data_IF_082213156289
#
_entry.id   IF_082213156289
#
_cell.length_a   1.000
_cell.length_b   1.000
_cell.length_c   1.000
_cell.angle_alpha   90.00
_cell.angle_beta   90.00
_cell.angle_gamma   90.00
#
_symmetry.space_group_name_H-M   'P 1'
#
loop_
_entity.id
_entity.type
_entity.pdbx_description
1 polymer ?
#
# COMPACT_ATOMS: atom_id res chain seq x y z
N UNK A 1 2.66 -8.45 5.89
CA UNK A 1 1.87 -8.95 4.97
C UNK A 1 2.68 -8.88 3.45
N UNK A 2 3.20 -7.70 3.18
CA UNK A 2 3.67 -7.38 1.78
C UNK A 2 4.81 -8.30 1.78
N UNK A 3 6.15 -8.84 2.86
CA UNK A 3 6.90 -9.25 2.77
C UNK A 3 6.30 -11.10 2.50
N UNK A 4 4.90 -11.11 2.96
CA UNK A 4 4.21 -12.77 2.67
C UNK A 4 3.98 -13.12 1.14
N UNK A 5 3.89 -11.68 0.44
CA UNK A 5 3.56 -11.62 -1.14
C UNK A 5 4.97 -12.42 -1.87
N UNK A 6 5.76 -12.23 -1.34
CA UNK A 6 7.20 -12.12 -1.58
C UNK A 6 7.57 -13.84 -1.79
N UNK A 7 6.96 -13.87 -0.57
CA UNK A 7 7.32 -15.94 -0.23
C UNK A 7 6.12 -17.29 -0.85
N UNK A 8 5.08 -16.03 -1.56
CA UNK A 8 4.51 -17.30 -1.56
C UNK A 8 4.44 -17.63 -3.13
N UNK A 9 5.18 -16.34 -4.08
CA UNK A 9 4.72 -16.92 -5.52
C UNK A 9 6.45 -17.83 -5.80
N UNK A 10 6.91 -18.24 -5.09
CA UNK A 10 7.67 -19.45 -5.91
C UNK A 10 7.57 -20.51 -6.58
N UNK A 11 6.15 -20.55 -6.87
CA UNK A 11 5.61 -21.77 -7.69
C UNK A 11 5.18 -21.33 -8.83
N UNK A 12 5.34 -19.98 -9.43
CA UNK A 12 4.44 -19.83 -11.14
C UNK A 12 4.89 -18.80 -11.42
N UNK A 13 5.74 -19.28 -12.80
CA UNK A 13 6.90 -18.66 -13.59
C UNK A 13 6.33 -17.08 -14.19
N UNK A 14 4.59 -16.93 -13.67
CA UNK A 14 4.64 -15.45 -14.10
C UNK A 14 4.35 -13.83 -13.56
N UNK A 15 4.25 -14.95 -12.38
CA UNK A 15 4.02 -13.37 -11.13
C UNK A 15 5.24 -12.82 -10.95
N UNK A 16 4.95 -11.49 -10.94
CA UNK A 16 6.00 -10.59 -10.50
C UNK A 16 5.81 -9.97 -9.35
N UNK A 17 6.71 -9.69 -8.54
CA UNK A 17 6.44 -9.14 -7.17
C UNK A 17 7.80 -7.91 -6.92
N UNK A 18 7.71 -6.68 -6.74
CA UNK A 18 8.39 -5.80 -6.34
C UNK A 18 8.48 -5.57 -4.77
N UNK A 19 9.13 -4.22 -4.38
CA UNK A 19 8.75 -4.29 -3.09
C UNK A 19 7.59 -3.14 -2.99
N UNK A 20 7.14 -2.22 -3.94
CA UNK A 20 5.75 -1.78 -4.44
C UNK A 20 4.78 -2.22 -4.99
N UNK A 21 4.67 -2.84 -6.44
CA UNK A 21 4.13 -3.16 -7.21
C UNK A 21 4.08 -4.68 -7.40
N UNK A 22 2.91 -5.40 -7.24
CA UNK A 22 2.81 -6.65 -7.60
C UNK A 22 2.01 -6.67 -8.75
N UNK A 23 2.30 -7.89 -9.93
CA UNK A 23 1.33 -7.88 -11.04
C UNK A 23 1.38 -9.88 -10.82
N UNK A 24 0.10 -9.79 -11.25
CA UNK A 24 -0.12 -11.24 -11.30
C UNK A 24 -1.04 -11.66 -12.65
N UNK A 25 -1.14 -12.48 -13.60
CA UNK A 25 -2.07 -13.09 -14.46
C UNK A 25 -3.31 -13.46 -14.00
N UNK A 26 -3.22 -14.24 -12.77
CA UNK A 26 -4.45 -14.96 -12.71
C UNK A 26 -5.36 -14.53 -11.47
N UNK A 27 -6.34 -15.19 -10.86
CA UNK A 27 -6.80 -14.98 -9.34
C UNK A 27 -6.46 -15.89 -8.73
N UNK A 28 -5.29 -16.89 -8.68
CA UNK A 28 -5.02 -17.87 -8.31
C UNK A 28 -4.23 -17.11 -7.24
N UNK A 29 -3.31 -16.21 -7.91
CA UNK A 29 -2.37 -15.32 -6.76
C UNK A 29 -3.03 -14.79 -5.35
N UNK A 30 -4.29 -14.64 -5.64
CA UNK A 30 -5.20 -14.22 -3.82
C UNK A 30 -5.26 -15.28 -3.45
N UNK A 31 -5.30 -16.68 -3.65
CA UNK A 31 -5.61 -17.79 -3.00
C UNK A 31 -4.77 -17.80 -1.45
N UNK A 32 -3.69 -17.46 -1.68
CA UNK A 32 -3.06 -17.94 -0.20
C UNK A 32 -3.72 -16.59 0.80
N UNK A 33 -4.21 -15.47 0.78
CA UNK A 33 -5.40 -14.61 1.12
C UNK A 33 -6.49 -14.82 1.66
N UNK A 34 -7.00 -15.72 1.03
CA UNK A 34 -8.84 -16.54 1.08
C UNK A 34 -9.00 -16.83 2.45
N UNK A 35 -10.07 -16.01 2.93
CA UNK A 35 -10.56 -16.54 4.75
C UNK A 35 -9.37 -16.37 5.74
N UNK A 36 -8.18 -15.36 5.49
CA UNK A 36 -7.38 -14.95 6.17
C UNK A 36 -7.50 -13.29 6.54
N UNK A 37 -6.09 -12.90 7.26
CA UNK A 37 -5.95 -11.54 7.22
C UNK A 37 -6.16 -10.38 6.47
N UNK A 38 -6.46 -9.45 6.70
CA UNK A 38 -7.21 -8.17 5.56
C UNK A 38 -5.78 -7.95 5.14
N UNK A 39 -5.70 -8.06 3.53
CA UNK A 39 -4.88 -7.12 2.74
C UNK A 39 -4.25 -6.28 2.63
N UNK A 40 -3.12 -6.02 3.06
CA UNK A 40 -2.62 -4.58 3.24
C UNK A 40 -2.30 -3.89 1.96
N UNK A 41 -3.18 -4.09 0.88
CA UNK A 41 -2.74 -3.66 -0.33
C UNK A 41 -4.03 -2.97 -0.86
N UNK A 42 -4.06 -1.80 -2.07
CA UNK A 42 -4.63 -1.52 -2.87
C UNK A 42 -4.56 -2.42 -4.33
N UNK A 43 -5.71 -3.46 -4.34
CA UNK A 43 -5.81 -4.14 -5.55
C UNK A 43 -6.35 -3.92 -6.23
N UNK A 44 -6.53 -4.45 -7.83
CA UNK A 44 -6.79 -3.41 -8.96
C UNK A 44 -7.41 -5.16 -9.67
N UNK A 45 -8.23 -5.94 -10.09
CA UNK A 45 -8.96 -6.48 -10.66
C UNK A 45 -9.38 -7.07 -11.48
N UNK A 46 -8.48 -6.86 -13.14
CA UNK A 46 -9.66 -6.59 -14.65
C UNK A 46 -9.62 -7.45 -14.82
N UNK A 47 -11.04 -8.11 -14.84
CA UNK A 47 -11.46 -9.32 -15.78
C UNK A 47 -11.26 -8.98 -17.09
N UNK A 48 -10.90 -9.80 -17.64
CA UNK A 48 -10.54 -9.88 -19.50
C UNK A 48 -11.38 -10.92 -20.05
N UNK A 49 -11.73 -12.04 -19.52
CA UNK A 49 -12.79 -12.65 -19.88
C UNK A 49 -13.78 -13.46 -18.76
N UNK A 50 -14.90 -14.32 -18.96
CA UNK A 50 -15.57 -14.45 -18.34
C UNK A 50 -16.35 -14.36 -17.32
N UNK A 51 -16.36 -15.02 -15.91
CA UNK A 51 -17.16 -14.25 -14.58
C UNK A 51 -16.23 -14.51 -13.84
N UNK A 52 -15.96 -13.72 -12.35
CA UNK A 52 -15.28 -14.03 -11.05
C UNK A 52 -16.79 -13.41 -10.27
N UNK A 53 -17.03 -14.12 -9.04
CA UNK A 53 -18.39 -14.12 -7.87
C UNK A 53 -17.00 -14.64 -7.04
N UNK A 54 -16.74 -13.24 -6.17
CA UNK A 54 -15.46 -13.02 -5.12
C UNK A 54 -16.67 -12.51 -3.90
N UNK A 55 -16.29 -13.28 -2.48
CA UNK A 55 -16.58 -12.40 -1.31
C UNK A 55 -15.55 -11.81 -1.29
N UNK A 56 -15.99 -10.13 -0.44
CA UNK A 56 -15.18 -9.40 -0.11
C UNK A 56 -16.14 -8.03 1.06
N UNK A 57 -15.00 -8.35 1.99
CA UNK A 57 -15.90 -7.82 3.60
C UNK A 57 -17.08 -8.01 3.58
N UNK A 58 -17.26 -9.78 3.33
CA UNK A 58 -18.65 -10.50 3.60
C UNK A 58 -19.71 -9.94 2.34
N UNK A 59 -19.37 -9.05 1.90
CA UNK A 59 -20.20 -8.94 0.68
C UNK A 59 -19.75 -10.04 -0.82
N UNK A 60 -20.57 -10.41 -1.25
CA UNK A 60 -20.43 -11.07 -3.05
C UNK A 60 -20.57 -10.26 -4.15
N UNK A 61 -19.15 -9.80 -4.54
CA UNK A 61 -19.32 -8.81 -5.90
C UNK A 61 -19.01 -9.81 -7.23
N UNK A 62 -19.77 -9.90 -8.33
CA UNK A 62 -19.72 -10.46 -9.20
C UNK A 62 -19.57 -9.32 -10.29
N UNK A 63 -18.01 -10.00 -11.12
CA UNK A 63 -17.19 -9.39 -12.11
C UNK A 63 -17.37 -9.99 -12.84
N UNK A 64 -18.01 -8.94 -14.52
CA UNK A 64 -17.60 -10.18 -15.82
C UNK A 64 -16.89 -9.49 -16.25
N UNK A 65 -16.65 -9.82 -17.96
CA UNK A 65 -15.54 -9.12 -18.91
C UNK A 65 -15.95 -7.87 -19.13
N UNK A 66 -14.77 -6.93 -18.98
CA UNK A 66 -14.44 -5.52 -18.77
C UNK A 66 -14.63 -5.41 -17.71
N UNK A 67 -14.77 -5.36 -16.79
CA UNK A 67 -15.07 -4.60 -14.92
C UNK A 67 -13.68 -4.59 -14.45
N UNK A 68 -13.54 -3.57 -13.89
CA UNK A 68 -12.33 -3.51 -12.80
C UNK A 68 -13.11 -3.31 -11.51
N UNK A 69 -12.59 -4.45 -10.94
CA UNK A 69 -12.73 -4.36 -9.32
C UNK A 69 -11.79 -3.83 -8.59
N UNK A 70 -12.14 -2.72 -7.89
CA UNK A 70 -11.29 -2.18 -6.76
C UNK A 70 -11.05 -2.51 -5.60
N UNK A 71 -10.03 -3.19 -5.05
CA UNK A 71 -9.90 -3.38 -3.59
C UNK A 71 -9.30 -2.86 -2.72
N UNK A 72 -9.95 -2.04 -1.55
CA UNK A 72 -9.76 -1.48 -0.93
C UNK A 72 -8.38 -2.00 -0.13
N UNK A 73 -7.21 -1.07 0.55
CA UNK A 73 -6.58 -1.44 1.72
C UNK A 73 -7.14 -2.42 2.84
N UNK A 74 -6.40 -3.25 3.39
CA UNK A 74 -7.20 -3.95 4.72
C UNK A 74 -8.67 -4.83 4.13
N UNK A 75 -9.13 -5.05 3.00
CA UNK A 75 -10.08 -5.34 2.90
C UNK A 75 -9.73 -7.29 2.91
N UNK A 76 -11.12 -8.28 3.02
CA UNK A 76 -10.82 -9.64 3.33
C UNK A 76 -11.46 -10.32 2.53
N UNK A 77 -10.92 -11.04 1.74
CA UNK A 77 -11.38 -11.67 0.65
C UNK A 77 -11.76 -13.30 1.18
N UNK A 78 -12.62 -13.45 0.68
CA UNK A 78 -13.10 -14.85 1.19
C UNK A 78 -13.42 -15.68 -0.47
N UNK A 79 -14.72 -17.04 -0.38
CA UNK A 79 -14.63 -17.74 -0.98
C UNK A 79 -14.73 -17.23 -2.42
N UNK A 80 -14.22 -17.52 -4.01
CA UNK A 80 -14.40 -17.51 -4.97
C UNK A 80 -15.02 -18.26 -6.19
N UNK A 81 -15.50 -17.98 -7.18
CA UNK A 81 -15.83 -19.23 -8.39
C UNK A 81 -15.93 -17.95 -9.62
N UNK A 82 -15.24 -18.71 -10.41
CA UNK A 82 -15.11 -18.18 -11.69
C UNK A 82 -15.49 -19.27 -12.98
N UNK A 83 -16.27 -18.13 -14.01
CA UNK A 83 -16.65 -19.97 -15.10
C UNK A 83 -15.58 -19.80 -15.79
N UNK A 84 -15.68 -21.20 -16.49
CA UNK A 84 -14.65 -22.29 -17.92
C UNK A 84 -13.70 -21.42 -18.17
N UNK A 85 -13.99 -20.46 -18.53
CA UNK A 85 -13.24 -19.05 -19.65
C UNK A 85 -12.95 -18.05 -19.44
N UNK A 86 -12.65 -18.15 -17.75
CA UNK A 86 -12.50 -16.70 -16.79
C UNK A 86 -10.94 -17.02 -17.22
N UNK A 87 -10.41 -15.35 -17.19
CA UNK A 87 -9.26 -14.96 -17.84
C UNK A 87 -8.76 -13.69 -16.53
N UNK A 88 -7.98 -12.56 -16.01
CA UNK A 88 -7.99 -11.71 -15.55
C UNK A 88 -6.67 -11.38 -15.58
N UNK A 89 -6.46 -9.89 -15.21
CA UNK A 89 -4.89 -9.52 -14.16
C UNK A 89 -5.05 -8.84 -13.14
N UNK A 90 -4.25 -8.74 -12.09
CA UNK A 90 -4.35 -8.53 -10.90
C UNK A 90 -3.10 -7.53 -10.49
N UNK A 91 -3.37 -6.14 -10.36
CA UNK A 91 -2.08 -5.25 -9.68
C UNK A 91 -2.65 -5.08 -8.44
N UNK A 92 -1.44 -5.52 -7.23
CA UNK A 92 -1.62 -4.87 -6.05
C UNK A 92 -0.50 -3.96 -5.53
N UNK A 93 -0.66 -2.93 -4.85
CA UNK A 93 0.03 -1.79 -4.55
C UNK A 93 0.15 -1.82 -3.39
N UNK A 94 1.55 -1.85 -2.88
CA UNK A 94 2.23 -1.48 -1.53
C UNK A 94 1.02 -0.44 -0.51
N UNK A 95 0.81 -0.16 0.50
CA UNK A 95 0.28 0.86 1.46
C UNK A 95 1.70 1.69 1.51
N UNK A 96 3.00 1.47 1.77
CA UNK A 96 4.21 2.65 1.13
C UNK A 96 4.06 3.10 -0.28
N UNK A 97 4.10 2.50 -0.85
CA UNK A 97 3.89 3.09 -2.23
C UNK A 97 2.55 4.30 -2.59
N UNK A 98 0.93 3.40 -1.58
CA UNK A 98 -0.10 4.54 -2.17
C UNK A 98 0.30 5.80 -1.41
N UNK A 99 1.01 5.60 -0.10
CA UNK A 99 1.25 7.14 1.02
C UNK A 99 2.39 7.59 0.12
N UNK A 100 3.31 7.25 -0.32
CA UNK A 100 4.24 8.10 -1.36
C UNK A 100 3.82 8.20 -2.52
N UNK A 101 2.66 7.63 -3.19
CA UNK A 101 1.66 8.86 -4.60
C UNK A 101 1.00 9.58 -4.14
N UNK A 102 0.19 9.28 -2.32
CA UNK A 102 -0.61 10.48 -1.85
C UNK A 102 -0.22 11.30 -1.67
N UNK A 103 1.18 11.47 -1.09
CA UNK A 103 2.14 12.85 -0.72
C UNK A 103 2.43 14.02 -2.16
N UNK A 104 1.85 13.51 -3.40
CA UNK A 104 2.12 14.21 -4.97
C UNK A 104 0.55 14.24 -5.85
N UNK A 105 -0.16 13.19 -5.18
CA UNK A 105 -1.49 13.19 -6.19
C UNK A 105 -2.51 13.16 -5.27
N UNK A 106 -3.81 13.73 -5.05
CA UNK A 106 -4.86 13.56 -4.39
C UNK A 106 -5.99 12.48 -5.23
N UNK A 107 -5.44 11.33 -4.52
CA UNK A 107 -5.73 10.46 -5.13
C UNK A 107 -7.26 10.09 -3.80
N UNK A 108 -8.15 10.72 -4.13
CA UNK A 108 -9.13 10.07 -3.34
C UNK A 108 -9.79 8.31 -3.22
N UNK A 109 -8.74 7.43 -3.59
CA UNK A 109 -8.99 6.30 -4.26
C UNK A 109 -9.60 5.49 -2.77
N UNK A 110 -9.29 6.45 -0.90
CA UNK A 110 -10.02 5.86 -0.01
C UNK A 110 -11.21 6.50 -0.16
N UNK A 111 -12.04 7.68 -0.74
CA UNK A 111 -13.28 7.56 -1.48
C UNK A 111 -14.18 6.88 -1.61
N UNK A 112 -13.54 6.16 -2.93
CA UNK A 112 -14.18 5.70 -3.99
C UNK A 112 -14.18 4.14 -3.11
N UNK A 113 -13.33 4.02 -2.32
CA UNK A 113 -12.97 2.38 -1.87
C UNK A 113 -14.32 2.88 -0.61
N UNK A 114 -14.42 3.98 -0.02
CA UNK A 114 -15.20 3.90 1.13
C UNK A 114 -16.85 4.00 0.88
N UNK A 115 -17.24 3.70 -0.33
CA UNK A 115 -18.64 3.22 -0.37
C UNK A 115 -19.25 1.93 -0.88
N UNK A 116 -18.57 0.94 -0.49
CA UNK A 116 -18.22 -0.27 -1.35
C UNK A 116 -17.27 -0.72 -1.86
N UNK A 117 -17.16 -1.80 -2.50
CA UNK A 117 -16.14 -2.66 -3.49
C UNK A 117 -16.14 -2.23 -4.45
N UNK A 118 -15.58 -0.78 -5.23
CA UNK A 118 -16.37 -0.36 -6.86
C UNK A 118 -15.86 -1.31 -7.79
N UNK A 119 -17.06 -1.64 -8.02
CA UNK A 119 -16.91 -2.46 -9.65
C UNK A 119 -17.38 -1.72 -10.80
N UNK A 120 -16.43 -1.23 -11.50
CA UNK A 120 -16.20 -0.29 -12.71
C UNK A 120 -16.33 -1.31 -14.08
N UNK A 121 -17.49 -0.76 -14.77
CA UNK A 121 -17.58 -1.24 -16.02
C UNK A 121 -16.95 -0.59 -16.70
N UNK A 122 -15.87 -0.87 -17.66
CA UNK A 122 -15.48 -0.14 -18.89
C UNK A 122 -15.66 -0.10 -19.85
N UNK A 123 -15.83 0.95 -20.74
CA UNK A 123 -15.96 0.90 -22.37
C UNK A 123 -14.65 0.49 -22.95
N UNK A 124 -14.94 0.09 -24.14
CA UNK A 124 -14.02 -0.85 -24.86
C UNK A 124 -12.07 0.55 -25.08
N UNK A 125 -12.53 1.72 -25.19
CA UNK A 125 -11.34 2.69 -25.29
C UNK A 125 -10.87 2.30 -23.83
N UNK A 126 -11.32 2.16 -22.82
CA UNK A 126 -10.34 2.24 -21.49
C UNK A 126 -9.86 0.23 -21.29
N UNK A 127 -10.66 -0.27 -21.66
CA UNK A 127 -10.44 -1.55 -21.94
C UNK A 127 -9.10 -1.64 -22.71
N UNK A 128 -8.77 -1.23 -24.16
CA UNK A 128 -7.97 -1.22 -24.61
C UNK A 128 -6.62 -0.46 -23.89
N UNK A 129 -6.95 0.46 -23.12
CA UNK A 129 -5.76 1.46 -22.60
C UNK A 129 -5.56 0.85 -21.19
N UNK A 130 -6.57 -0.53 -20.28
CA UNK A 130 -5.80 -0.75 -19.17
C UNK A 130 -4.80 -1.78 -20.03
N UNK A 131 -5.17 -2.69 -20.95
CA UNK A 131 -4.72 -3.56 -21.33
C UNK A 131 -3.43 -3.27 -21.73
N UNK A 132 -2.90 -2.02 -22.59
CA UNK A 132 -1.38 -1.62 -22.71
C UNK A 132 -0.73 -1.35 -21.57
N UNK A 133 -1.43 -0.59 -20.75
CA UNK A 133 -0.33 -0.67 -19.18
C UNK A 133 -0.45 -1.61 -18.65
N UNK A 134 -0.97 -2.72 -18.70
CA UNK A 134 -0.77 -4.32 -18.17
C UNK A 134 0.25 -4.55 -18.68
N UNK A 135 0.34 -4.44 -19.86
CA UNK A 135 1.24 -5.76 -20.65
C UNK A 135 2.63 -4.50 -20.78
N UNK A 136 2.53 -3.23 -20.92
CA UNK A 136 4.09 -2.48 -19.91
C UNK A 136 3.76 -2.56 -18.88
N UNK A 137 3.43 -2.62 -17.61
CA UNK A 137 3.65 -2.79 -16.34
C UNK A 137 4.61 -4.81 -16.64
N UNK A 138 3.69 -5.11 -17.01
CA UNK A 138 4.95 -6.53 -16.69
C UNK A 138 5.79 -6.82 -17.43
N UNK A 139 5.85 -5.87 -18.62
CA UNK A 139 7.09 -6.09 -19.39
C UNK A 139 8.27 -5.18 -18.59
N UNK A 140 8.03 -4.24 -17.68
CA UNK A 140 8.40 -3.39 -17.42
C UNK A 140 9.11 -3.58 -15.99
N UNK A 141 8.45 -4.90 -15.74
CA UNK A 141 8.91 -5.50 -14.16
C UNK A 141 9.64 -6.23 -14.38
N UNK A 142 9.31 -6.85 -15.73
CA UNK A 142 10.20 -7.98 -16.23
C UNK A 142 12.02 -7.73 -16.27
N UNK A 143 12.04 -6.65 -17.37
CA UNK A 143 13.10 -6.32 -17.45
C UNK A 143 14.23 -5.52 -16.66
N UNK A 144 13.50 -4.82 -15.39
CA UNK A 144 13.82 -4.34 -14.17
C UNK A 144 13.95 -5.64 -13.02
N UNK A 145 14.19 -6.90 -12.84
CA UNK A 145 14.62 -8.00 -12.25
C UNK A 145 16.04 -7.83 -11.28
N UNK A 146 16.60 -6.77 -11.82
CA UNK A 146 17.69 -6.07 -11.32
C UNK A 146 17.63 -5.58 -10.31
N UNK A 147 16.65 -4.64 -10.20
CA UNK A 147 16.00 -3.34 -9.29
C UNK A 147 16.71 -1.98 -9.73
N UNK A 148 17.58 -2.21 -10.95
CA UNK A 148 17.93 -0.94 -11.44
C UNK A 148 16.98 -0.08 -11.72
N UNK A 149 15.63 -0.08 -12.18
CA UNK A 149 14.47 0.99 -12.51
C UNK A 149 13.14 1.00 -12.14
N UNK A 150 13.34 0.64 -10.55
CA UNK A 150 12.00 0.80 -10.31
C UNK A 150 11.11 2.01 -10.23
N UNK A 151 11.99 2.73 -10.47
CA UNK A 151 11.01 4.31 -10.37
C UNK A 151 10.64 4.38 -11.95
N UNK A 152 10.83 3.24 -13.28
CA UNK A 152 10.07 3.50 -14.01
C UNK A 152 8.44 2.71 -13.98
N UNK A 153 8.34 1.84 -13.29
CA UNK A 153 7.48 0.99 -12.64
C UNK A 153 6.26 1.94 -11.79
N UNK A 154 7.26 2.64 -10.84
CA UNK A 154 6.42 3.38 -9.90
C UNK A 154 5.54 4.47 -10.85
N UNK A 155 6.45 5.18 -12.17
CA UNK A 155 5.63 6.24 -12.95
C UNK A 155 4.62 5.64 -14.05
N UNK A 156 4.74 4.46 -14.41
CA UNK A 156 3.95 3.72 -14.98
C UNK A 156 2.59 3.06 -14.35
N UNK A 157 3.10 2.96 -13.06
CA UNK A 157 1.54 2.86 -12.00
C UNK A 157 0.84 4.06 -11.76
N UNK A 158 1.57 5.10 -11.47
CA UNK A 158 1.14 6.38 -11.45
C UNK A 158 0.41 6.63 -12.16
N UNK A 159 0.65 6.79 -13.68
CA UNK A 159 -0.05 6.86 -14.63
C UNK A 159 -1.48 6.46 -15.02
N UNK A 160 -1.07 4.63 -14.94
CA UNK A 160 -2.49 4.32 -14.84
C UNK A 160 -3.15 4.76 -14.13
N UNK A 161 -3.18 4.59 -12.45
CA UNK A 161 -4.09 5.54 -11.37
C UNK A 161 -4.35 6.72 -11.83
N UNK A 162 -3.99 7.34 -12.52
CA UNK A 162 -4.37 8.70 -13.07
C UNK A 162 -5.25 8.48 -14.15
N UNK A 163 -5.20 7.50 -15.12
CA UNK A 163 -6.37 7.57 -16.23
C UNK A 163 -7.90 6.68 -15.55
N UNK A 164 -7.43 5.91 -14.96
CA UNK A 164 -8.77 5.01 -14.23
C UNK A 164 -8.77 5.81 -13.38
N UNK A 165 -8.85 7.22 -12.70
CA UNK A 165 -9.21 8.43 -11.83
C UNK A 165 -10.22 9.16 -13.06
N UNK A 166 -9.34 9.00 -13.65
CA UNK A 166 -9.98 10.53 -14.98
C UNK A 166 -11.49 9.80 -15.64
N UNK A 167 -10.88 8.15 -16.12
CA UNK A 167 -12.34 7.56 -16.04
C UNK A 167 -13.29 8.04 -15.10
N UNK A 168 -13.08 7.35 -13.72
CA UNK A 168 -14.15 7.54 -12.69
C UNK A 168 -15.01 8.55 -12.70
N UNK A 169 -14.47 9.68 -13.04
CA UNK A 169 -14.54 11.26 -13.09
C UNK A 169 -15.71 11.40 -14.03
N UNK A 170 -15.18 10.85 -15.46
CA UNK A 170 -16.39 11.09 -16.76
C UNK A 170 -17.09 10.44 -16.58
N UNK A 171 -16.93 9.24 -15.71
CA UNK A 171 -18.92 8.60 -15.54
C UNK A 171 -19.31 8.31 -14.34
N UNK A 172 -19.10 9.45 -13.75
CA UNK A 172 -19.72 9.90 -12.70
C UNK A 172 -19.61 9.19 -11.35
N UNK A 173 -18.79 7.81 -11.13
CA UNK A 173 -18.47 7.03 -10.38
C UNK A 173 -17.64 7.69 -9.43
N UNK A 174 -16.99 9.22 -9.67
CA UNK A 174 -16.24 10.06 -8.59
C UNK A 174 -16.82 11.61 -8.13
N UNK A 175 -17.15 11.76 -7.39
CA UNK A 175 -17.76 13.41 -7.80
C UNK A 175 -17.33 14.27 -8.52
N UNK A 176 -17.56 15.05 -9.68
CA UNK A 176 -16.77 15.87 -10.30
C UNK A 176 -15.94 17.14 -9.29
N UNK A 177 -16.22 17.51 -7.70
CA UNK A 177 -16.14 18.46 -6.63
C UNK A 177 -14.95 17.62 -6.18
N UNK A 178 -14.66 16.60 -6.98
CA UNK A 178 -13.07 15.68 -6.20
C UNK A 178 -11.71 16.35 -6.01
N UNK A 179 -12.15 17.36 -7.45
CA UNK A 179 -10.68 17.95 -7.92
C UNK A 179 -10.55 19.68 -7.92
N UNK A 180 -11.57 20.11 -7.45
CA UNK A 180 -11.77 21.70 -7.17
C UNK A 180 -12.26 22.00 -5.94
N UNK A 181 -12.39 20.87 -5.32
CA UNK A 181 -12.42 21.51 -3.72
C UNK A 181 -11.59 21.66 -3.16
N UNK A 182 -11.68 22.91 -2.30
CA UNK A 182 -10.33 23.81 -1.74
C UNK A 182 -9.90 22.34 -0.38
N UNK A 183 -8.52 22.18 -1.35
CA UNK A 183 -8.21 21.17 -0.26
C UNK A 183 -8.49 21.40 1.42
N UNK A 184 -9.25 20.00 1.46
CA UNK A 184 -9.22 20.26 2.45
C UNK A 184 -8.44 20.31 3.58
N UNK A 185 -8.56 20.96 4.50
CA UNK A 185 -7.22 21.22 5.62
C UNK A 185 -6.90 20.40 6.05
N UNK A 186 -7.63 18.75 6.16
CA UNK A 186 -7.53 18.02 6.83
C UNK A 186 -6.33 17.11 6.07
N UNK A 187 -6.61 17.55 4.39
CA UNK A 187 -5.52 16.21 3.89
C UNK A 187 -4.38 16.89 3.71
N UNK A 188 -4.39 18.51 4.22
CA UNK A 188 -3.17 19.54 4.01
C UNK A 188 -2.21 18.90 5.46
N UNK A 189 -2.98 19.02 6.45
CA UNK A 189 -2.71 18.28 7.41
C UNK A 189 -1.90 17.40 7.81
N UNK A 190 -2.66 15.93 7.68
CA UNK A 190 -2.52 14.50 7.05
C UNK A 190 -0.91 14.83 6.13
N UNK A 191 -0.44 15.13 4.95
CA UNK A 191 0.62 15.13 3.93
C UNK A 191 1.51 15.92 4.94
N UNK A 192 1.24 16.68 5.85
CA UNK A 192 2.72 17.58 6.25
C UNK A 192 2.96 16.78 7.43
N UNK A 193 2.01 16.09 8.00
CA UNK A 193 2.44 14.85 9.15
C UNK A 193 2.91 13.55 8.70
N UNK A 194 2.50 13.20 7.73
CA UNK A 194 3.49 12.00 7.02
C UNK A 194 4.69 12.56 6.57
N UNK A 195 4.85 13.80 5.76
CA UNK A 195 6.27 14.28 5.64
C UNK A 195 7.03 14.50 6.54
N UNK A 196 6.35 15.20 7.99
CA UNK A 196 7.14 15.76 8.86
C UNK A 196 7.89 13.94 9.88
N UNK A 197 7.08 13.14 9.85
CA UNK A 197 7.16 12.14 10.39
C UNK A 197 8.12 11.28 9.83
N UNK A 198 8.36 11.36 8.03
CA UNK A 198 9.40 10.64 7.59
C UNK A 198 10.71 11.86 7.70
N UNK A 199 10.35 12.86 7.77
CA UNK A 199 11.97 13.27 7.60
C UNK A 199 12.27 13.15 8.83
N UNK A 200 11.64 12.94 10.35
CA UNK A 200 12.74 12.82 11.36
C UNK A 200 12.94 11.41 11.46
N UNK A 201 12.45 10.62 10.89
CA UNK A 201 12.76 8.68 10.93
C UNK A 201 14.08 8.60 9.96
N UNK A 202 14.27 9.96 8.90
CA UNK A 202 15.59 9.69 8.19
C UNK A 202 16.53 10.97 8.73
N UNK A 203 16.30 11.55 9.07
CA UNK A 203 17.21 12.63 9.39
C UNK A 203 17.72 13.28 10.94
N UNK A 204 16.60 12.56 12.03
CA UNK A 204 16.78 13.49 13.46
C UNK A 204 17.15 12.00 14.27
N UNK A 205 17.68 13.06 15.10
CA UNK A 205 18.06 11.70 16.30
C UNK A 205 16.66 11.53 17.34
N UNK A 206 16.40 10.50 17.72
CA UNK A 206 15.09 10.34 18.57
C UNK A 206 14.00 10.77 17.49
N UNK A 207 13.77 10.18 16.68
CA UNK A 207 12.66 10.09 15.74
C UNK A 207 11.41 9.85 16.47
N UNK A 208 11.31 9.26 17.53
CA UNK A 208 10.17 8.36 18.45
C UNK A 208 9.53 9.60 19.15
N UNK A 209 8.55 10.55 18.35
CA UNK A 209 8.29 11.69 19.50
C UNK A 209 6.67 11.37 19.43
N UNK A 210 6.22 12.44 20.98
CA UNK A 210 4.96 11.47 21.01
C UNK A 210 4.23 12.44 20.19
N UNK A 211 2.62 12.25 19.79
CA UNK A 211 1.97 12.64 18.77
C UNK A 211 2.29 14.30 19.35
N UNK A 212 1.96 14.25 20.33
CA UNK A 212 2.07 16.02 20.58
C UNK A 212 3.02 16.73 20.13
N UNK A 213 4.04 16.01 19.55
CA UNK A 213 5.49 17.40 19.16
C UNK A 213 4.85 17.63 17.53
N UNK A 214 4.31 16.57 16.86
CA UNK A 214 3.36 16.29 15.84
C UNK A 214 2.87 17.36 15.39
N UNK A 215 1.30 17.43 16.49
CA UNK A 215 0.34 18.31 16.84
C UNK A 215 0.69 19.51 16.52
N UNK A 216 1.79 19.99 17.78
CA UNK A 216 2.22 21.77 17.94
C UNK A 216 3.21 22.07 16.44
N UNK A 217 3.91 21.22 15.84
CA UNK A 217 4.09 21.56 14.45
C UNK A 217 3.31 21.72 13.37
N UNK A 218 2.15 21.08 13.55
CA UNK A 218 1.15 21.55 12.40
C UNK A 218 0.10 22.63 13.11
N UNK A 219 0.30 23.25 14.50
CA UNK A 219 -0.49 24.05 14.81
C UNK A 219 -2.13 23.12 15.17
N UNK A 220 -2.01 21.99 15.44
CA UNK A 220 -3.57 21.24 15.57
C UNK A 220 -3.61 20.57 16.99
N UNK A 221 -4.29 19.82 17.50
CA UNK A 221 -4.56 19.51 18.89
C UNK A 221 -3.94 17.94 18.24
N UNK A 222 -3.58 17.05 18.92
CA UNK A 222 -3.42 15.72 19.02
C UNK A 222 -4.46 14.85 18.85
N UNK A 223 -5.76 15.20 19.45
CA UNK A 223 -7.23 14.94 19.34
C UNK A 223 -7.51 14.87 17.81
N UNK A 224 -7.16 16.39 17.22
CA UNK A 224 -7.83 16.66 16.42
C UNK A 224 -6.43 16.01 14.93
N UNK A 225 -5.36 15.84 14.75
CA UNK A 225 -4.27 14.96 14.13
C UNK A 225 -4.60 13.85 14.39
N UNK A 226 -4.95 12.96 15.78
CA UNK A 226 -5.83 11.47 15.78
C UNK A 226 -6.68 11.03 14.67
N UNK A 227 -7.70 12.41 14.50
CA UNK A 227 -9.34 11.99 13.80
C UNK A 227 -8.76 12.09 12.75
N UNK A 228 -8.15 13.59 11.98
CA UNK A 228 -7.63 13.48 10.54
C UNK A 228 -6.53 11.82 10.02
N UNK A 229 -5.69 11.56 11.01
CA UNK A 229 -5.02 10.33 10.72
C UNK A 229 -6.24 9.49 10.22
N UNK A 230 -7.21 9.50 10.88
CA UNK A 230 -8.30 7.73 11.16
C UNK A 230 -8.95 8.38 9.49
N UNK A 231 -9.31 9.45 9.49
CA UNK A 231 -10.34 9.73 8.35
C UNK A 231 -9.46 9.64 6.84
N UNK A 232 -7.76 10.14 7.11
CA UNK A 232 -7.02 9.38 5.84
C UNK A 232 -6.63 8.64 5.74
N UNK A 233 -6.40 7.70 6.72
CA UNK A 233 -5.56 6.83 6.36
C UNK A 233 -6.56 4.71 7.60
N UNK A 234 -6.92 5.54 7.68
CA UNK A 234 -8.18 4.45 8.70
C UNK A 234 -7.53 3.99 10.32
N UNK A 235 -5.84 4.76 10.07
CA UNK A 235 -5.04 4.76 11.31
C UNK A 235 -4.69 5.78 12.20
N UNK A 236 -4.86 5.70 13.73
CA UNK A 236 -4.14 6.42 14.67
C UNK A 236 -3.02 7.26 14.56
N UNK A 237 -2.45 8.31 14.72
CA UNK A 237 -1.27 8.86 14.51
C UNK A 237 0.06 8.37 14.91
N UNK A 238 -0.28 7.68 16.15
CA UNK A 238 0.14 7.06 16.97
C UNK A 238 0.44 5.58 16.26
N UNK A 239 -0.42 5.08 16.11
CA UNK A 239 0.02 3.97 14.81
C UNK A 239 0.94 3.93 13.69
N UNK A 240 0.27 4.90 12.98
CA UNK A 240 1.27 5.43 11.60
C UNK A 240 2.93 5.90 12.25
N UNK A 241 3.18 6.70 13.07
CA UNK A 241 4.86 7.11 13.79
C UNK A 241 5.33 5.51 14.07
N UNK A 242 4.27 4.64 14.97
CA UNK A 242 4.82 3.26 15.52
C UNK A 242 5.07 2.56 13.98
N UNK A 243 4.56 2.36 12.87
CA UNK A 243 4.71 1.87 11.40
C UNK A 243 6.31 2.28 11.25
N UNK A 244 6.38 3.41 10.71
CA UNK A 244 7.31 3.44 10.26
C UNK A 244 8.43 3.59 11.06
N UNK A 245 8.52 4.08 12.46
CA UNK A 245 10.07 3.71 13.29
C UNK A 245 10.42 2.31 12.87
N UNK A 246 9.29 1.22 12.93
CA UNK A 246 9.40 -0.35 13.19
C UNK A 246 10.36 -0.59 11.44
N UNK A 247 9.83 0.15 10.52
CA UNK A 247 10.51 -0.21 9.22
C UNK A 247 11.72 0.56 9.14
N UNK A 248 11.77 1.94 9.66
CA UNK A 248 13.55 2.59 10.16
C UNK A 248 14.05 1.30 11.08
N UNK A 249 13.87 1.17 11.98
CA UNK A 249 14.73 -0.04 12.66
C UNK A 249 15.08 -1.34 11.94
N UNK A 250 14.13 -2.16 10.96
CA UNK A 250 14.24 -3.06 10.11
C UNK A 250 15.49 -2.65 9.28
N UNK A 251 15.16 -1.35 8.30
CA UNK A 251 16.32 -1.07 7.58
C UNK A 251 17.60 -1.02 8.06
N UNK A 252 17.88 -0.31 9.52
CA UNK A 252 18.87 -0.01 10.27
C UNK A 252 19.72 -1.58 10.26
N UNK A 253 18.94 -2.32 10.92
CA UNK A 253 19.21 -3.89 11.37
C UNK A 253 19.79 -4.68 10.34
N UNK A 254 19.12 -4.31 9.14
CA UNK A 254 19.48 -5.27 8.06
C UNK A 254 20.31 -4.55 6.81
N UNK A 255 20.65 -3.20 6.96
CA UNK A 255 21.28 -2.28 5.98
C UNK A 255 22.34 -1.83 6.33
N UNK A 256 22.40 -1.62 7.34
CA UNK A 256 23.47 -0.22 7.85
C UNK A 256 24.62 -1.59 9.11
N UNK A 257 25.81 -0.92 9.32
CA UNK A 257 26.49 -1.78 9.93
C UNK A 257 27.08 -1.03 11.43
N UNK A 258 25.72 -0.22 11.89
CA UNK A 258 25.67 0.12 13.33
C UNK A 258 25.80 -0.63 14.06
N UNK A 259 26.08 -0.92 15.68
CA UNK A 259 25.78 -1.75 16.74
C UNK A 259 24.48 -1.62 16.91
N UNK A 260 23.71 -2.45 17.33
CA UNK A 260 22.63 -3.02 17.67
C UNK A 260 22.62 -1.13 19.02
N UNK A 261 23.16 -1.22 19.89
CA UNK A 261 23.74 -0.24 20.83
C UNK A 261 23.70 1.31 20.06
N UNK A 262 24.13 2.21 19.01
CA UNK A 262 23.97 2.82 17.81
C UNK A 262 23.00 2.49 17.44
N UNK A 263 22.14 2.21 17.00
CA UNK A 263 20.96 1.91 16.61
C UNK A 263 20.00 2.74 17.46
N UNK A 264 20.21 1.67 18.37
CA UNK A 264 18.85 2.11 19.73
C UNK A 264 19.27 3.75 19.85
N UNK A 265 20.23 3.76 20.51
CA UNK A 265 20.74 6.01 21.11
C UNK A 265 20.31 6.46 19.69
N UNK A 266 20.64 6.11 18.45
CA UNK A 266 20.03 7.07 17.26
C UNK A 266 18.39 7.21 17.29
N UNK A 267 17.93 6.35 17.07
CA UNK A 267 16.32 5.99 17.45
C UNK A 267 15.50 6.55 18.89
N UNK A 268 16.20 6.82 19.48
CA UNK A 268 16.16 7.46 20.98
C UNK A 268 15.52 6.82 22.06
N UNK A 269 16.06 5.42 21.94
CA UNK A 269 15.66 4.42 23.12
C UNK A 269 16.39 4.67 24.04
N UNK A 270 16.28 4.85 25.47
CA UNK A 270 16.85 4.79 26.53
C UNK A 270 17.88 4.14 26.66
N UNK A 271 17.52 2.82 26.68
CA UNK A 271 18.56 1.93 26.77
C UNK A 271 18.11 0.71 25.72
N UNK A 272 19.12 0.08 25.34
CA UNK A 272 19.29 -1.22 24.64
C UNK A 272 18.19 -2.76 24.94
N UNK A 273 17.52 -2.10 26.43
CA UNK A 273 16.95 -3.48 26.82
C UNK A 273 15.60 -2.79 26.64
N UNK A 274 15.09 -1.92 26.47
CA UNK A 274 13.80 -1.11 26.46
C UNK A 274 13.32 -1.26 24.71
N UNK A 275 14.84 -1.13 23.96
CA UNK A 275 14.77 -1.06 22.35
C UNK A 275 14.89 -2.60 21.67
N UNK A 276 15.32 -3.82 22.44
CA UNK A 276 15.03 -4.92 22.49
C UNK A 276 13.62 -5.33 22.64
N UNK A 277 12.98 -5.32 23.59
CA UNK A 277 12.04 -5.66 23.71
C UNK A 277 10.63 -4.44 22.78
N UNK A 278 11.03 -3.86 22.24
CA UNK A 278 10.34 -2.97 21.34
C UNK A 278 10.34 -4.01 20.14
N UNK A 279 11.75 -4.26 19.65
CA UNK A 279 11.44 -4.88 18.42
C UNK A 279 10.89 -6.62 18.86
N UNK A 280 11.29 -6.67 19.22
CA UNK A 280 10.99 -8.35 19.41
C UNK A 280 9.41 -8.03 19.94
N UNK A 281 8.89 -7.07 20.50
CA UNK A 281 7.36 -7.44 20.67
C UNK A 281 6.74 -6.98 18.99
N UNK A 282 7.24 -5.99 18.18
CA UNK A 282 6.49 -5.48 16.86
C UNK A 282 6.87 -6.57 15.73
N UNK A 283 8.05 -7.21 15.54
CA UNK A 283 9.33 -7.79 14.22
C UNK A 283 9.09 -9.28 14.80
N UNK A 284 9.23 -10.02 15.89
CA UNK A 284 8.66 -11.02 16.32
C UNK A 284 10.11 -11.52 17.27
N UNK A 285 11.31 -11.20 16.49
CA UNK A 285 12.53 -11.53 16.83
C UNK A 285 13.38 -11.05 17.58
N UNK A 286 14.47 -10.71 18.49
CA UNK A 286 15.58 -9.72 18.81
C UNK A 286 16.15 -9.34 17.37
N UNK A 287 17.18 -7.97 17.77
CA UNK A 287 17.44 -7.17 17.19
C UNK A 287 18.81 -7.86 16.53
N UNK A 288 19.52 -8.96 17.13
CA UNK A 288 20.23 -10.13 16.72
C UNK A 288 20.01 -10.60 15.92
N UNK A 289 18.86 -11.36 16.33
CA UNK A 289 18.34 -12.49 15.55
C UNK A 289 18.23 -12.41 14.23
N UNK A 290 17.42 -11.16 14.09
CA UNK A 290 16.91 -10.39 12.59
C UNK A 290 18.27 -9.61 11.87
N UNK A 291 19.24 -9.46 12.24
CA UNK A 291 20.42 -8.80 11.87
C UNK A 291 21.54 -10.64 11.36
N UNK A 292 21.32 -11.09 12.45
CA UNK A 292 22.14 -13.08 11.79
C UNK A 292 21.17 -13.56 10.31
N UNK A 293 19.81 -13.44 10.10
CA UNK A 293 18.84 -13.48 9.44
C UNK A 293 18.74 -13.39 8.41
N UNK A 294 19.27 -12.07 8.31
CA UNK A 294 20.13 -11.13 7.17
C UNK A 294 21.42 -11.34 6.71
N UNK A 295 22.03 -12.10 7.23
CA UNK A 295 23.32 -12.73 7.03
C UNK A 295 24.82 -11.57 7.34
N UNK A 296 24.13 -10.82 8.66
CA UNK A 296 25.44 -10.22 9.07
C UNK A 296 25.70 -10.34 10.88
#
# INVERSE_FOLDING_TARGET
MYHNIKKSTSGHHQDIVTEDVAYFKNIEALAPYIDKDPVEALAFIFVTKGKLSITIDNNTVVARSHDLLVCRPFSIFGKYTVSSNFDCSVIALSKDFIYGIISNVRIKWVELASTRTPLLHLDDNMVRLINDYYHLLGSSIIANKDGCNAKSVRYLTFALLEEVKSYCLRIGALPVDADDSPVRQSDVIFKRFITSVSKAMAEEPNPHRAIRHYAEMLNVSSKYLTHVCKISSGETAKAIISKMLIKRIEMLLIHSDMSIKEIAMQLGFPDVSNFGRYVKAHLGDSPRLIRAKAGK
#
